data_IF_473746481270
#
_entry.id   IF_473746481270
#
_cell.length_a   1.000
_cell.length_b   1.000
_cell.length_c   1.000
_cell.angle_alpha   90.00
_cell.angle_beta   90.00
_cell.angle_gamma   90.00
#
_symmetry.space_group_name_H-M   'P 1'
#
loop_
_entity.id
_entity.type
_entity.pdbx_description
1 polymer ?
#
# COMPACT_ATOMS: atom_id res chain seq x y z
N UNK A 1 1.43 -17.72 -15.89
CA UNK A 1 0.27 -16.74 -16.98
C UNK A 1 0.43 -17.05 -18.24
N UNK A 2 -0.82 -17.62 -18.58
CA UNK A 2 -1.10 -17.44 -20.23
C UNK A 2 -1.16 -15.96 -20.71
N UNK A 3 -1.21 -15.84 -22.29
CA UNK A 3 -1.60 -14.55 -22.96
C UNK A 3 -3.16 -14.80 -22.52
N UNK A 4 -4.21 -15.72 -23.48
CA UNK A 4 -5.59 -15.76 -23.43
C UNK A 4 -6.12 -15.77 -22.70
N UNK A 5 -5.61 -15.87 -21.30
CA UNK A 5 -6.18 -16.16 -19.79
C UNK A 5 -6.61 -14.93 -19.45
N UNK A 6 -5.08 -13.76 -19.19
CA UNK A 6 -4.94 -12.70 -19.12
C UNK A 6 -5.68 -11.43 -20.06
N UNK A 7 -6.04 -11.97 -21.52
CA UNK A 7 -6.91 -11.13 -22.28
C UNK A 7 -8.26 -11.50 -22.11
N UNK A 8 -9.03 -12.40 -21.35
CA UNK A 8 -10.07 -12.80 -21.02
C UNK A 8 -10.14 -11.87 -19.47
N UNK A 9 -9.05 -11.79 -18.87
CA UNK A 9 -9.37 -10.66 -17.47
C UNK A 9 -9.65 -9.06 -18.11
N UNK A 10 -8.32 -9.21 -18.92
CA UNK A 10 -8.75 -7.52 -19.53
C UNK A 10 -10.04 -6.87 -20.02
N UNK A 11 -10.51 -8.52 -20.57
CA UNK A 11 -12.02 -8.37 -21.63
C UNK A 11 -13.17 -8.42 -20.08
N UNK A 12 -13.06 -8.73 -18.91
CA UNK A 12 -13.87 -8.28 -17.91
C UNK A 12 -14.11 -7.19 -17.61
N UNK A 13 -12.76 -6.17 -17.35
CA UNK A 13 -13.46 -4.93 -17.33
C UNK A 13 -13.93 -4.30 -18.49
N UNK A 14 -14.33 -4.28 -19.72
CA UNK A 14 -15.48 -3.76 -20.50
C UNK A 14 -16.47 -4.05 -20.34
N UNK A 15 -16.84 -4.55 -19.76
CA UNK A 15 -18.42 -4.52 -18.86
C UNK A 15 -18.63 -3.27 -18.60
N UNK A 16 -19.84 -2.48 -18.32
CA UNK A 16 -20.28 -1.36 -17.79
C UNK A 16 -20.09 -1.46 -15.89
N UNK A 17 -20.47 -2.95 -15.96
CA UNK A 17 -20.47 -2.97 -14.38
C UNK A 17 -19.76 -3.20 -13.35
N UNK A 18 -18.45 -3.83 -14.58
CA UNK A 18 -17.27 -4.11 -14.05
C UNK A 18 -15.98 -3.46 -13.64
N UNK A 19 -16.15 -2.29 -14.52
CA UNK A 19 -15.30 -0.85 -14.51
C UNK A 19 -14.88 -0.69 -13.38
N UNK A 20 -15.02 -0.62 -12.40
CA UNK A 20 -14.98 -0.57 -10.68
C UNK A 20 -14.49 -1.90 -9.75
N UNK A 21 -14.95 -3.37 -10.86
CA UNK A 21 -14.35 -4.31 -9.49
C UNK A 21 -12.63 -4.18 -8.91
N UNK A 22 -12.66 -4.27 -7.78
CA UNK A 22 -11.79 -4.00 -7.17
C UNK A 22 -10.59 -2.80 -7.45
N UNK A 23 -11.33 -1.90 -7.81
CA UNK A 23 -10.59 -0.38 -7.68
C UNK A 23 -10.46 -0.23 -5.97
N UNK A 24 -9.56 0.03 -5.59
CA UNK A 24 -7.98 0.57 -6.35
C UNK A 24 -7.02 -0.41 -5.59
N UNK A 25 -7.51 -1.48 -4.95
CA UNK A 25 -6.98 -2.35 -4.37
C UNK A 25 -6.51 -3.53 -5.26
N UNK A 26 -7.20 -4.30 -5.99
CA UNK A 26 -6.58 -5.19 -6.56
C UNK A 26 -5.96 -4.64 -8.29
N UNK A 27 -6.20 -3.36 -8.11
CA UNK A 27 -5.61 -2.48 -9.62
C UNK A 27 -4.08 -2.28 -9.23
N UNK A 28 -4.10 -1.66 -7.99
CA UNK A 28 -2.68 -1.68 -6.96
C UNK A 28 -1.93 -3.07 -7.00
N UNK A 29 -2.18 -4.02 -6.77
CA UNK A 29 -1.73 -5.16 -6.35
C UNK A 29 -1.28 -5.38 -8.36
N UNK A 30 -2.30 -5.82 -9.14
CA UNK A 30 -2.16 -6.40 -10.39
C UNK A 30 -0.77 -5.02 -10.95
N UNK A 31 -0.68 -3.84 -11.05
CA UNK A 31 0.42 -3.03 -11.24
C UNK A 31 1.75 -3.18 -10.50
N UNK A 32 1.84 -3.71 -9.12
CA UNK A 32 2.31 -3.64 -8.47
C UNK A 32 3.24 -5.54 -8.87
N UNK A 33 2.67 -6.54 -9.49
CA UNK A 33 2.94 -7.41 -10.62
C UNK A 33 3.77 -7.26 -11.47
N UNK A 34 3.36 -6.26 -12.37
CA UNK A 34 3.61 -5.77 -13.56
C UNK A 34 5.25 -5.27 -12.85
N UNK A 35 5.05 -4.46 -11.56
CA UNK A 35 6.23 -4.14 -11.47
C UNK A 35 7.55 -4.99 -11.16
N UNK A 36 7.02 -5.98 -10.46
CA UNK A 36 8.24 -7.20 -9.94
C UNK A 36 8.28 -7.43 -11.27
N UNK A 37 7.57 -8.00 -11.82
CA UNK A 37 8.22 -8.58 -13.76
C UNK A 37 8.58 -7.81 -14.15
N UNK A 38 8.69 -6.80 -14.77
CA UNK A 38 9.35 -5.94 -15.34
C UNK A 38 11.02 -5.79 -14.96
N UNK A 39 11.68 -6.26 -13.69
CA UNK A 39 12.77 -6.15 -13.04
C UNK A 39 13.79 -7.48 -13.17
N UNK A 40 12.48 -8.54 -13.07
CA UNK A 40 13.30 -9.66 -12.67
C UNK A 40 13.96 -10.52 -13.99
N UNK A 41 15.17 -10.37 -13.49
CA UNK A 41 15.67 -11.13 -14.66
C UNK A 41 15.50 -12.63 -15.12
N UNK A 42 14.42 -12.92 -15.49
CA UNK A 42 13.95 -14.68 -15.64
C UNK A 42 13.29 -14.76 -17.04
N UNK A 43 13.49 -15.54 -17.71
CA UNK A 43 13.02 -15.80 -18.85
C UNK A 43 11.38 -16.05 -18.92
N UNK A 44 11.04 -16.86 -17.55
CA UNK A 44 9.34 -17.28 -17.42
C UNK A 44 8.92 -15.85 -16.72
N UNK A 45 9.55 -14.85 -16.27
CA UNK A 45 9.11 -13.29 -15.76
C UNK A 45 8.98 -12.52 -16.91
N UNK A 46 10.01 -12.23 -17.85
CA UNK A 46 9.96 -11.71 -19.22
C UNK A 46 9.04 -12.04 -20.13
N UNK A 47 8.36 -13.47 -20.18
CA UNK A 47 7.43 -14.01 -20.73
C UNK A 47 6.04 -13.53 -20.04
N UNK A 48 5.79 -13.76 -19.04
CA UNK A 48 4.23 -13.02 -18.21
C UNK A 48 4.55 -11.90 -18.22
N UNK A 49 5.18 -11.05 -18.05
CA UNK A 49 5.33 -9.71 -18.45
C UNK A 49 5.05 -9.35 -19.83
N UNK A 50 5.01 -9.81 -20.81
CA UNK A 50 4.61 -9.89 -22.27
C UNK A 50 2.77 -9.95 -21.91
N UNK A 51 2.62 -11.50 -21.05
CA UNK A 51 1.42 -11.65 -21.33
C UNK A 51 0.48 -10.84 -20.45
N UNK A 52 1.03 -10.49 -19.30
CA UNK A 52 0.06 -9.11 -18.32
C UNK A 52 -0.37 -7.83 -19.14
N UNK A 53 -0.08 -7.45 -20.25
CA UNK A 53 0.40 -6.00 -21.03
C UNK A 53 -0.79 -5.59 -21.00
N UNK A 54 -1.81 -6.35 -21.93
CA UNK A 54 -3.15 -6.04 -22.32
C UNK A 54 -3.93 -5.52 -21.07
N UNK A 55 -3.74 -6.70 -19.99
CA UNK A 55 -4.67 -6.28 -18.70
C UNK A 55 -3.99 -5.10 -17.63
N UNK A 56 -2.95 -5.10 -17.74
CA UNK A 56 -1.79 -3.70 -17.67
C UNK A 56 -2.62 -2.13 -17.94
N UNK A 57 -2.43 -2.25 -19.03
CA UNK A 57 -3.36 -1.20 -20.20
C UNK A 57 -4.71 -0.62 -19.58
N UNK A 58 -5.64 -1.59 -19.35
CA UNK A 58 -6.87 -1.59 -19.21
C UNK A 58 -7.11 -0.93 -17.45
N UNK A 59 -6.30 -1.47 -16.47
CA UNK A 59 -5.73 -0.94 -15.44
C UNK A 59 -5.93 0.67 -15.21
N UNK A 60 -4.26 0.44 -16.36
CA UNK A 60 -4.03 2.12 -16.09
C UNK A 60 -4.76 3.11 -16.64
N UNK A 61 -5.56 2.51 -17.81
CA UNK A 61 -6.50 3.82 -18.26
C UNK A 61 -7.71 3.85 -17.24
N UNK A 62 -8.08 2.58 -16.82
CA UNK A 62 -9.65 3.08 -15.66
C UNK A 62 -9.19 3.86 -14.26
N UNK A 63 -7.46 3.76 -13.80
CA UNK A 63 -7.23 4.69 -12.86
C UNK A 63 -7.01 5.55 -13.40
N UNK A 64 -6.66 6.04 -14.92
CA UNK A 64 -6.36 7.33 -15.36
C UNK A 64 -7.35 8.11 -15.74
N UNK A 65 -8.65 7.52 -16.30
CA UNK A 65 -9.79 7.93 -16.17
C UNK A 65 -10.76 7.84 -14.42
N UNK A 66 -10.58 7.50 -13.64
CA UNK A 66 -11.20 7.65 -12.78
C UNK A 66 -10.59 8.49 -11.48
N UNK A 67 -9.38 8.68 -11.49
CA UNK A 67 -8.67 9.32 -10.31
C UNK A 67 -8.40 11.26 -10.34
N UNK A 68 -9.45 11.37 -11.83
CA UNK A 68 -9.86 12.71 -12.06
C UNK A 68 -11.04 13.13 -11.46
N UNK A 69 -11.75 12.25 -11.40
CA UNK A 69 -13.28 12.22 -11.04
C UNK A 69 -13.05 12.19 -9.35
N UNK A 70 -12.19 11.23 -8.62
CA UNK A 70 -12.35 11.22 -7.62
C UNK A 70 -11.88 12.67 -6.71
N UNK A 71 -13.26 13.40 -5.57
CA UNK A 71 -13.42 14.59 -5.28
C UNK A 71 -12.16 14.40 -3.86
N UNK A 72 -11.93 13.64 -3.14
CA UNK A 72 -11.80 13.00 -2.15
C UNK A 72 -10.94 11.74 -1.60
N UNK A 73 -9.92 12.06 -1.13
CA UNK A 73 -9.59 10.66 -0.53
C UNK A 73 -9.94 9.82 -0.04
N UNK A 74 -9.90 8.65 -0.02
CA UNK A 74 -10.34 7.43 1.24
C UNK A 74 -10.05 6.98 1.95
N UNK A 75 -9.86 7.59 3.58
CA UNK A 75 -9.09 6.79 4.28
C UNK A 75 -9.85 5.64 5.30
N UNK A 76 -9.47 4.60 4.93
CA UNK A 76 -9.84 3.72 5.69
C UNK A 76 -8.72 2.38 5.69
N UNK A 77 -9.07 1.40 6.84
CA UNK A 77 -8.27 0.45 6.67
C UNK A 77 -8.44 -0.84 6.31
N UNK A 78 -9.10 -0.97 5.19
CA UNK A 78 -9.23 -1.76 4.29
C UNK A 78 -9.18 -1.28 2.94
N UNK A 79 -10.03 -2.36 1.97
CA UNK A 79 -9.17 -2.21 0.48
C UNK A 79 -9.48 -0.95 -0.64
N UNK A 80 -10.59 -0.18 -0.10
CA UNK A 80 -10.04 0.91 -1.02
C UNK A 80 -9.90 2.08 -0.13
N UNK A 81 -8.70 1.72 0.91
CA UNK A 81 -7.42 3.04 1.07
C UNK A 81 -6.99 3.64 0.09
N UNK A 82 -7.06 4.94 -0.42
CA UNK A 82 -6.23 5.78 -1.13
C UNK A 82 -4.75 5.54 -1.57
N UNK A 83 -4.53 6.18 -0.14
CA UNK A 83 -3.09 5.91 0.26
C UNK A 83 -2.31 5.08 -0.29
N UNK A 84 -2.66 3.79 0.06
CA UNK A 84 -1.90 2.18 -0.39
C UNK A 84 -1.93 2.38 -2.01
N UNK A 85 -3.03 2.34 -2.68
CA UNK A 85 -3.23 2.23 -3.75
C UNK A 85 -2.20 2.75 -5.03
N UNK A 86 -2.15 4.25 -4.43
CA UNK A 86 -1.05 5.43 -5.24
C UNK A 86 -0.13 5.06 -4.68
N UNK A 87 0.38 4.68 -3.84
CA UNK A 87 1.80 4.20 -3.52
C UNK A 87 2.29 3.29 -4.51
N UNK A 88 1.28 1.91 -4.53
CA UNK A 88 2.04 1.44 -5.43
C UNK A 88 2.21 1.57 -6.59
N UNK A 89 0.78 2.49 -7.20
CA UNK A 89 0.77 2.39 -8.15
C UNK A 89 1.90 3.78 -8.92
N UNK A 90 2.21 4.26 -7.91
CA UNK A 90 3.56 5.50 -8.68
C UNK A 90 4.84 4.60 -8.43
N UNK A 91 5.00 3.75 -7.72
CA UNK A 91 6.17 3.21 -7.46
C UNK A 91 6.16 2.00 -9.48
N UNK A 92 4.93 1.41 -9.41
CA UNK A 92 4.60 1.08 -10.88
C UNK A 92 5.16 1.83 -11.94
N UNK A 93 4.42 2.69 -11.51
CA UNK A 93 4.53 3.75 -13.04
C UNK A 93 6.62 4.48 -13.46
N UNK A 94 6.99 4.41 -11.43
CA UNK A 94 8.24 4.93 -12.19
C UNK A 94 8.80 3.53 -12.75
N UNK A 95 8.61 2.62 -12.13
CA UNK A 95 9.23 0.97 -13.08
C UNK A 95 9.29 1.21 -13.92
N UNK A 96 8.11 1.10 -14.85
CA UNK A 96 8.00 1.34 -16.22
C UNK A 96 8.19 2.53 -16.88
N UNK A 97 8.54 3.39 -16.28
CA UNK A 97 8.45 4.57 -17.07
C UNK A 97 7.53 5.60 -17.41
N UNK A 98 6.46 5.22 -17.04
CA UNK A 98 5.21 5.84 -17.01
C UNK A 98 4.47 7.07 -16.68
N UNK A 99 5.51 8.45 -17.38
CA UNK A 99 5.72 9.70 -17.03
C UNK A 99 4.61 10.01 -16.65
N UNK A 100 3.45 10.17 -17.52
CA UNK A 100 1.50 10.28 -17.18
C UNK A 100 1.15 10.28 -16.32
N UNK A 101 1.41 8.92 -16.46
CA UNK A 101 0.66 8.13 -15.32
C UNK A 101 1.28 8.39 -13.61
N UNK A 102 2.47 8.45 -13.36
CA UNK A 102 3.16 9.48 -12.62
C UNK A 102 3.20 10.35 -11.52
N UNK A 103 2.70 11.00 -12.86
CA UNK A 103 2.65 12.76 -12.81
C UNK A 103 1.09 13.04 -12.10
N UNK A 104 0.31 12.58 -13.05
CA UNK A 104 -1.11 12.32 -12.76
C UNK A 104 -1.26 11.91 -10.91
N UNK A 105 -0.35 10.96 -10.78
CA UNK A 105 -0.56 10.06 -9.12
C UNK A 105 -0.03 11.29 -8.27
N UNK A 106 1.33 11.86 -8.48
CA UNK A 106 1.36 12.70 -7.82
C UNK A 106 0.68 13.75 -7.65
N UNK A 107 0.48 14.67 -8.49
CA UNK A 107 -0.47 15.80 -8.38
C UNK A 107 -1.69 15.39 -7.85
N UNK A 108 -2.24 14.12 -7.64
CA UNK A 108 -3.55 14.00 -6.88
C UNK A 108 -2.95 13.47 -5.38
N UNK A 109 -2.21 12.90 -4.85
CA UNK A 109 -1.54 12.67 -3.70
C UNK A 109 -1.18 14.00 -3.10
N UNK A 110 -0.54 15.33 -3.46
CA UNK A 110 -0.64 16.57 -3.26
C UNK A 110 -1.43 17.19 -3.12
N UNK A 111 -2.77 16.93 -3.55
CA UNK A 111 -4.21 17.76 -4.06
C UNK A 111 -5.06 17.10 -2.72
N UNK A 112 -4.63 15.68 -2.55
CA UNK A 112 -5.31 15.14 -1.18
C UNK A 112 -4.93 15.21 -0.26
N UNK A 113 -3.73 15.04 0.22
CA UNK A 113 -2.75 14.60 1.54
C UNK A 113 -1.33 16.28 1.48
N UNK A 114 -1.15 16.63 1.08
CA UNK A 114 -0.41 17.67 0.80
C UNK A 114 -0.27 19.35 2.30
N UNK A 115 -1.33 19.39 2.36
CA UNK A 115 -2.23 19.89 3.96
C UNK A 115 -2.58 19.65 5.05
N UNK A 116 -2.62 17.50 5.06
CA UNK A 116 -3.05 17.27 5.84
C UNK A 116 -2.07 17.58 7.33
N UNK A 117 -2.79 17.55 8.48
CA UNK A 117 -2.19 17.69 9.33
C UNK A 117 -3.23 17.21 10.72
N UNK A 118 -2.41 17.23 11.84
CA UNK A 118 -2.97 15.91 13.13
C UNK A 118 -3.89 14.93 12.92
N UNK A 119 -3.27 14.00 12.43
CA UNK A 119 -3.84 12.86 11.63
C UNK A 119 -4.77 12.11 12.99
N UNK A 120 -6.05 11.73 13.28
CA UNK A 120 -6.30 11.07 14.56
C UNK A 120 -5.86 9.80 14.70
N UNK A 121 -4.57 9.23 15.19
CA UNK A 121 -4.52 8.57 15.58
C UNK A 121 -5.05 7.66 16.79
N UNK A 122 -6.15 8.06 17.06
CA UNK A 122 -6.46 7.18 18.40
C UNK A 122 -8.10 6.80 17.42
N UNK A 123 -8.66 6.82 16.23
CA UNK A 123 -9.39 6.42 15.57
C UNK A 123 -8.57 4.74 14.69
N UNK A 124 -7.29 4.72 14.65
CA UNK A 124 -6.95 3.37 14.72
C UNK A 124 -6.57 2.24 15.97
N UNK A 125 -6.72 1.11 15.72
CA UNK A 125 -7.02 0.25 14.35
C UNK A 125 -8.46 0.21 14.71
N UNK A 126 -9.43 -0.11 13.62
CA UNK A 126 -11.21 -0.30 13.39
C UNK A 126 -10.81 -1.78 13.15
N UNK A 127 -12.00 -2.61 13.88
CA UNK A 127 -12.15 -4.17 13.64
C UNK A 127 -11.46 -5.08 12.64
N UNK A 128 -11.51 -4.43 11.51
CA UNK A 128 -11.02 -5.40 10.49
C UNK A 128 -10.21 -4.89 9.58
N UNK A 129 -9.45 -3.95 10.25
CA UNK A 129 -8.41 -3.43 9.28
C UNK A 129 -7.38 -4.02 8.80
N UNK A 130 -6.36 -4.45 7.81
CA UNK A 130 -5.64 -5.03 7.23
C UNK A 130 -4.69 -3.81 6.79
N UNK A 131 -5.07 -2.39 6.96
CA UNK A 131 -4.09 -0.87 6.22
C UNK A 131 -4.46 -0.26 7.81
N UNK A 132 -3.53 0.92 7.87
CA UNK A 132 -3.12 2.16 8.69
C UNK A 132 -3.35 3.14 7.57
N UNK A 133 -4.06 3.59 7.60
CA UNK A 133 -4.06 4.68 6.43
C UNK A 133 -3.48 6.08 6.85
N UNK A 134 -3.60 6.15 7.65
CA UNK A 134 -2.46 7.26 8.43
C UNK A 134 -0.81 6.68 7.79
N UNK A 135 -0.32 5.77 8.10
CA UNK A 135 0.80 5.27 8.17
C UNK A 135 0.90 5.19 6.30
N UNK A 136 -0.33 5.10 5.30
CA UNK A 136 -0.06 4.52 4.01
C UNK A 136 0.31 5.93 3.31
N UNK A 137 -0.69 6.78 4.04
CA UNK A 137 -0.92 8.07 3.84
C UNK A 137 0.51 8.41 3.73
N UNK A 138 1.25 9.00 5.03
CA UNK A 138 2.65 9.07 5.11
C UNK A 138 3.73 7.92 3.81
N UNK A 139 3.55 7.01 3.78
CA UNK A 139 4.62 6.00 3.23
C UNK A 139 3.78 6.55 1.58
N UNK A 140 2.86 6.84 1.05
CA UNK A 140 2.67 7.81 -0.23
C UNK A 140 3.79 9.00 -0.59
N UNK A 141 3.02 9.70 0.52
CA UNK A 141 3.54 11.34 0.93
C UNK A 141 5.47 11.53 1.00
N UNK A 142 6.18 10.19 1.36
CA UNK A 142 7.50 10.18 1.10
C UNK A 142 7.65 9.81 -0.10
N UNK A 143 6.98 9.57 -1.11
CA UNK A 143 7.80 8.83 -2.53
C UNK A 143 7.41 10.41 -3.35
N UNK A 144 6.33 11.08 -2.85
CA UNK A 144 5.88 12.26 -3.73
C UNK A 144 6.74 13.60 -3.44
N UNK A 145 6.93 13.69 -2.13
CA UNK A 145 7.75 15.01 -1.06
C UNK A 145 9.56 14.83 -1.63
N UNK A 146 9.75 15.62 -2.03
CA UNK A 146 11.84 16.02 -1.20
C UNK A 146 11.81 15.08 0.02
N UNK A 147 13.00 14.76 0.25
CA UNK A 147 13.00 14.29 1.60
C UNK A 147 12.78 15.30 2.65
N UNK A 148 13.62 16.42 2.58
CA UNK A 148 13.45 17.32 3.65
C UNK A 148 12.00 17.82 3.68
N UNK A 149 10.99 17.96 2.54
CA UNK A 149 9.96 18.85 2.74
C UNK A 149 8.67 17.56 3.25
N UNK A 150 9.29 16.03 2.95
CA UNK A 150 8.53 14.85 3.83
C UNK A 150 8.75 15.44 5.38
N UNK A 151 10.09 15.59 5.92
CA UNK A 151 10.64 15.47 7.24
C UNK A 151 10.29 16.87 7.96
N UNK A 152 9.28 17.47 7.42
CA UNK A 152 8.66 19.23 7.57
C UNK A 152 7.42 18.45 7.70
N UNK A 153 6.97 17.75 6.49
CA UNK A 153 5.50 17.80 6.47
C UNK A 153 5.21 16.86 7.34
N UNK A 154 6.07 15.25 7.92
CA UNK A 154 5.63 14.48 8.61
C UNK A 154 5.29 14.90 10.59
N UNK A 155 5.78 16.21 10.48
CA UNK A 155 6.21 16.88 11.80
C UNK A 155 4.76 17.85 12.16
N UNK A 156 4.26 18.30 10.64
CA UNK A 156 2.87 18.59 10.81
C UNK A 156 1.67 17.26 10.94
N UNK A 157 1.94 16.38 9.98
CA UNK A 157 0.81 15.33 10.04
C UNK A 157 0.76 14.61 11.04
N UNK A 158 1.85 13.86 11.78
CA UNK A 158 1.99 12.93 12.79
C UNK A 158 3.37 13.84 14.57
N UNK A 159 2.16 15.09 14.55
CA UNK A 159 2.84 15.91 15.72
C UNK A 159 3.46 15.04 16.85
N UNK A 160 2.54 14.24 17.16
CA UNK A 160 3.04 13.34 18.50
C UNK A 160 4.06 12.26 18.44
N UNK A 161 4.92 11.78 17.27
CA UNK A 161 5.90 10.72 16.62
C UNK A 161 6.84 11.09 17.46
N UNK A 162 7.73 12.25 17.41
CA UNK A 162 8.68 12.47 18.21
C UNK A 162 8.52 12.08 19.44
N UNK A 163 7.42 12.65 19.97
CA UNK A 163 7.33 11.96 21.78
C UNK A 163 7.02 10.89 22.04
N UNK A 164 7.12 9.84 20.82
CA UNK A 164 6.52 8.16 20.53
C UNK A 164 4.54 8.25 21.34
N UNK A 165 3.94 9.63 21.23
CA UNK A 165 2.37 9.45 21.61
C UNK A 165 1.54 9.73 20.58
N UNK A 166 1.63 8.07 19.91
CA UNK A 166 1.18 7.80 18.48
C UNK A 166 -0.05 6.62 18.57
N UNK A 167 -0.11 6.24 20.26
CA UNK A 167 -1.01 5.56 20.56
C UNK A 167 -1.01 4.16 20.50
N UNK A 168 -2.44 3.35 20.05
CA UNK A 168 -2.41 2.01 19.21
C UNK A 168 -2.02 1.83 17.94
N UNK A 169 -1.63 2.82 17.44
CA UNK A 169 -0.93 2.69 16.06
C UNK A 169 0.48 1.87 16.33
N UNK A 170 1.24 2.41 17.66
CA UNK A 170 2.49 1.93 17.33
C UNK A 170 2.44 0.51 18.12
N UNK A 171 1.78 0.19 18.57
CA UNK A 171 1.84 -1.25 19.23
C UNK A 171 0.62 -2.66 18.46
N UNK A 172 1.47 -3.47 18.75
CA UNK A 172 1.28 -4.78 17.65
C UNK A 172 -0.10 -5.27 18.27
N UNK A 173 -1.26 -5.57 17.29
CA UNK A 173 -2.73 -5.79 17.46
C UNK A 173 -2.81 -7.54 17.40
N UNK A 174 -3.45 -7.82 18.28
CA UNK A 174 -3.78 -9.77 18.36
C UNK A 174 -4.98 -9.97 17.37
N UNK A 175 -4.63 -11.04 16.70
CA UNK A 175 -6.05 -11.62 15.90
C UNK A 175 -6.67 -12.84 17.13
N UNK A 176 -8.24 -11.87 17.22
CA UNK A 176 -8.71 -12.66 18.08
C UNK A 176 -8.97 -14.38 17.71
N UNK A 177 -9.20 -14.36 16.41
CA UNK A 177 -10.02 -15.44 15.85
C UNK A 177 -9.43 -15.49 13.98
N UNK A 178 -8.25 -16.46 14.16
CA UNK A 178 -7.46 -16.64 13.16
C UNK A 178 -8.66 -17.08 11.60
N UNK A 179 -9.54 -17.85 11.99
CA UNK A 179 -10.77 -18.45 11.03
C UNK A 179 -11.87 -17.86 10.77
N UNK A 180 -11.97 -16.36 11.30
CA UNK A 180 -13.13 -15.34 10.75
C UNK A 180 -12.16 -14.60 10.15
N UNK A 181 -12.51 -14.54 8.59
CA UNK A 181 -12.34 -13.86 7.40
C UNK A 181 -12.17 -11.99 7.63
N UNK A 182 -12.56 -11.67 8.31
CA UNK A 182 -11.84 -10.32 9.03
C UNK A 182 -11.67 -10.02 9.96
N UNK A 183 -11.55 -10.51 10.73
CA UNK A 183 -10.75 -10.67 12.00
C UNK A 183 -8.95 -10.92 11.47
N UNK A 184 -9.18 -11.93 10.80
CA UNK A 184 -7.62 -11.95 10.14
C UNK A 184 -7.04 -10.91 9.48
N UNK A 185 -7.19 -9.98 9.14
CA UNK A 185 -6.97 -8.72 8.58
C UNK A 185 -6.08 -8.19 9.82
N UNK A 186 -6.17 -8.31 10.55
CA UNK A 186 -5.47 -7.59 11.87
C UNK A 186 -4.05 -7.91 11.82
N UNK A 187 -4.01 -9.72 11.35
CA UNK A 187 -2.58 -9.89 10.91
C UNK A 187 -1.84 -9.25 9.79
N UNK A 188 -2.36 -8.84 8.96
CA UNK A 188 -2.28 -8.18 7.38
C UNK A 188 -1.71 -6.66 8.16
N UNK A 189 -2.83 -5.86 9.10
CA UNK A 189 -2.50 -4.67 9.36
C UNK A 189 -1.01 -4.29 10.33
N UNK A 190 -0.99 -5.64 11.00
CA UNK A 190 0.48 -5.77 11.40
C UNK A 190 1.92 -5.37 10.17
N UNK A 191 1.98 -6.21 9.56
CA UNK A 191 2.77 -6.27 8.77
C UNK A 191 2.64 -4.83 7.48
N UNK A 192 1.36 -4.36 7.60
CA UNK A 192 1.32 -3.31 6.23
C UNK A 192 1.60 -2.37 7.33
N UNK A 193 1.46 -1.82 9.01
CA UNK A 193 2.57 -0.75 9.71
C UNK A 193 3.68 -0.97 9.57
N UNK A 194 4.18 -2.34 9.21
CA UNK A 194 5.81 -2.61 9.57
C UNK A 194 6.41 -2.23 8.29
N UNK A 195 5.66 -2.33 7.32
CA UNK A 195 6.53 -2.02 6.00
C UNK A 195 6.44 -0.54 6.10
N UNK A 196 5.08 0.18 6.19
CA UNK A 196 5.33 1.62 6.12
C UNK A 196 6.16 2.12 7.03
N UNK A 197 6.10 2.38 8.42
CA UNK A 197 6.79 2.78 9.45
C UNK A 197 8.56 2.36 8.90
N UNK A 198 8.90 1.27 8.14
CA UNK A 198 10.39 0.79 7.47
C UNK A 198 10.75 2.21 6.41
N UNK A 199 10.00 2.75 5.54
CA UNK A 199 9.51 2.86 4.19
C UNK A 199 9.73 4.43 4.84
N UNK A 200 8.93 4.93 5.80
CA UNK A 200 9.16 6.36 6.75
C UNK A 200 10.39 6.82 7.06
N UNK A 201 10.39 5.78 8.00
CA UNK A 201 11.78 6.02 8.85
C UNK A 201 13.09 6.04 7.36
N UNK A 202 12.94 5.22 6.43
CA UNK A 202 14.01 5.83 5.28
C UNK A 202 14.05 7.10 4.67
N UNK A 203 12.77 7.47 4.64
CA UNK A 203 12.75 8.89 4.03
C UNK A 203 13.47 9.93 4.43
N UNK A 204 13.59 9.77 6.21
CA UNK A 204 13.77 10.60 7.22
C UNK A 204 15.36 10.79 7.24
N UNK A 205 15.88 11.75 7.50
CA UNK A 205 17.36 12.64 8.23
C UNK A 205 18.16 11.02 8.52
N UNK A 206 19.42 10.84 8.66
CA UNK A 206 20.09 10.20 9.40
C UNK A 206 20.10 9.78 10.51
N UNK A 207 19.66 11.47 11.35
CA UNK A 207 19.65 12.21 12.45
C UNK A 207 18.64 12.26 13.12
N UNK A 208 17.80 11.69 12.68
CA UNK A 208 16.25 11.96 12.73
C UNK A 208 15.87 11.09 13.87
N UNK A 209 15.39 11.38 15.45
CA UNK A 209 14.99 10.53 16.38
C UNK A 209 13.87 9.40 15.97
N UNK A 210 13.17 10.16 15.41
CA UNK A 210 11.62 9.76 14.74
C UNK A 210 11.89 8.25 13.75
N UNK A 211 13.22 7.47 13.55
CA UNK A 211 13.61 6.59 12.72
C UNK A 211 13.57 5.78 13.54
N UNK A 212 14.48 6.13 15.21
CA UNK A 212 14.43 4.66 15.82
C UNK A 212 12.98 4.08 16.66
N UNK A 213 11.96 5.43 17.19
CA UNK A 213 11.05 4.84 17.27
C UNK A 213 9.68 4.76 16.41
N UNK A 214 9.96 4.45 15.00
CA UNK A 214 8.93 4.20 13.51
C UNK A 214 9.98 2.46 13.71
N UNK A 215 11.37 2.40 13.41
CA UNK A 215 12.13 1.07 13.41
C UNK A 215 11.83 -0.33 14.38
N UNK A 216 11.76 0.34 16.06
CA UNK A 216 11.55 -0.29 17.14
C UNK A 216 9.88 -1.00 17.04
N UNK A 217 8.99 -0.31 16.77
CA UNK A 217 7.69 -0.38 16.72
C UNK A 217 7.29 -1.38 15.43
N UNK A 218 8.16 -0.95 14.09
CA UNK A 218 8.14 -1.42 12.78
C UNK A 218 8.58 -3.16 13.38
N UNK A 219 9.35 -3.56 14.11
CA UNK A 219 9.79 -4.99 14.10
C UNK A 219 8.79 -5.54 15.25
N UNK A 220 8.13 -4.80 15.98
CA UNK A 220 7.06 -5.42 16.66
C UNK A 220 6.03 -5.91 16.38
N UNK A 221 5.52 -5.11 15.25
CA UNK A 221 4.75 -5.41 14.11
C UNK A 221 4.72 -5.99 13.19
N UNK A 222 6.18 -6.52 12.60
CA UNK A 222 6.72 -7.21 11.60
C UNK A 222 6.49 -8.64 11.95
N UNK A 223 6.97 -8.88 13.79
CA UNK A 223 6.96 -10.04 14.64
C UNK A 223 6.00 -10.66 14.61
N UNK A 224 5.04 -10.10 14.77
CA UNK A 224 3.09 -10.36 15.22
C UNK A 224 2.86 -10.91 13.94
N UNK A 225 3.06 -9.77 12.76
CA UNK A 225 2.19 -10.02 11.81
C UNK A 225 2.62 -11.77 11.07
N UNK A 226 4.31 -11.54 11.12
CA UNK A 226 5.08 -12.73 10.71
C UNK A 226 4.03 -14.23 11.12
N UNK A 227 3.62 -14.19 12.32
CA UNK A 227 3.54 -15.20 13.26
C UNK A 227 2.00 -15.94 12.84
N UNK A 228 1.28 -14.90 12.37
CA UNK A 228 0.45 -15.35 11.97
C UNK A 228 -0.13 -15.80 10.37
N UNK A 229 1.13 -15.89 9.39
CA UNK A 229 1.19 -16.10 8.31
C UNK A 229 1.34 -17.88 8.31
N UNK A 230 1.72 -18.51 8.96
CA UNK A 230 2.01 -19.82 8.83
C UNK A 230 0.82 -20.57 9.89
N UNK A 231 -0.82 -19.72 10.35
CA UNK A 231 -1.48 -20.17 11.19
C UNK A 231 -2.37 -21.55 10.59
N UNK A 232 -1.96 -21.86 9.58
CA UNK A 232 -3.08 -23.41 9.31
C UNK A 232 -4.08 -23.05 8.31
N UNK A 233 -4.43 -21.84 8.59
CA UNK A 233 -5.72 -20.99 7.98
C UNK A 233 -6.33 -20.53 6.45
N UNK A 234 -7.00 -20.64 5.90
CA UNK A 234 -7.34 -20.10 4.66
C UNK A 234 -7.35 -19.25 4.70
N UNK A 235 -7.94 -18.48 5.10
CA UNK A 235 -9.02 -17.26 5.77
C UNK A 235 -7.24 -16.16 5.88
N UNK A 236 -6.51 -16.33 6.05
CA UNK A 236 -5.25 -15.76 6.48
C UNK A 236 -3.73 -16.00 5.34
N UNK A 237 -4.00 -17.38 5.13
CA UNK A 237 -2.89 -17.74 4.44
C UNK A 237 -2.82 -17.38 2.63
N UNK A 238 -3.78 -17.26 2.40
CA UNK A 238 -3.62 -17.31 0.58
C UNK A 238 -3.18 -15.78 0.58
N UNK A 239 -3.50 -14.78 1.32
CA UNK A 239 -3.16 -13.33 1.20
C UNK A 239 -1.98 -12.82 1.67
N UNK A 240 -2.22 -13.33 2.75
CA UNK A 240 -0.98 -12.74 4.26
C UNK A 240 0.70 -13.27 3.61
N UNK A 241 0.73 -14.25 2.98
CA UNK A 241 2.26 -14.18 2.46
C UNK A 241 2.87 -13.28 1.44
N UNK A 242 1.82 -12.84 1.00
CA UNK A 242 2.06 -11.33 -0.36
C UNK A 242 2.38 -10.45 1.07
N UNK A 243 1.83 -10.19 1.75
CA UNK A 243 2.38 -9.09 2.80
C UNK A 243 3.55 -8.91 3.14
N UNK A 244 3.50 -10.18 3.72
CA UNK A 244 4.90 -10.95 4.36
C UNK A 244 6.45 -10.51 3.18
N UNK A 245 5.55 -11.35 2.45
CA UNK A 245 7.12 -11.31 1.21
C UNK A 245 7.36 -9.99 0.49
N UNK A 246 6.29 -8.53 0.92
CA UNK A 246 6.31 -7.28 1.10
C UNK A 246 7.10 -6.79 1.94
N UNK A 247 6.62 -7.06 3.13
CA UNK A 247 7.38 -6.39 4.20
C UNK A 247 8.75 -6.91 4.37
N UNK A 248 9.27 -8.13 3.82
CA UNK A 248 10.62 -8.55 3.98
C UNK A 248 11.73 -8.20 2.81
N UNK A 249 11.09 -7.76 1.81
CA UNK A 249 11.73 -7.44 0.72
C UNK A 249 11.91 -5.93 0.45
N UNK A 250 11.15 -4.91 1.22
CA UNK A 250 11.12 -3.54 0.89
C UNK A 250 11.45 -2.91 1.82
#
# INVERSE_FOLDING_TARGET
LTRDKLRTEAEYFTGKENKSFERMYGWAWTLQLVAELHDWQDEDARRWRQNLQPLEQTIVQLASEYLPKLSFPIRTGIHPDTGFALAMELDYARTVKNLPFAELIQAKAMAFYGQDRDYPVHYEPSGHDFFSSGFNEADLMRRVLPKQKFAEWLDQFLPHLRTNKMGPMMTPVKVTDVTDGHLVHLAGLNLSRAWTMKGIAAALPEHDDRREILLESAHAHGNAGLSYVTSGHYEGEHWLATFAVYYLTR
#
